data_IF_100945905144
#
_entry.id   IF_100945905144
#
_cell.length_a   1.000
_cell.length_b   1.000
_cell.length_c   1.000
_cell.angle_alpha   90.00
_cell.angle_beta   90.00
_cell.angle_gamma   90.00
#
_symmetry.space_group_name_H-M   'P 1'
#
loop_
_entity.id
_entity.type
_entity.pdbx_description
1 polymer ?
#
# COMPACT_ATOMS: atom_id res chain seq x y z
N UNK A 1 38.76 11.92 14.47
CA UNK A 1 39.69 12.16 13.70
C UNK A 1 40.14 10.61 13.07
N UNK A 2 39.63 10.27 12.49
CA UNK A 2 39.75 9.04 11.48
C UNK A 2 40.51 9.70 10.05
N UNK A 3 41.99 9.21 10.43
CA UNK A 3 43.06 9.34 9.22
C UNK A 3 42.68 8.61 7.86
N UNK A 4 42.41 9.26 6.89
CA UNK A 4 42.32 8.62 5.35
C UNK A 4 43.94 9.06 5.35
N UNK A 5 44.02 6.98 5.06
CA UNK A 5 45.35 6.75 4.46
C UNK A 5 44.15 6.48 3.02
N UNK A 6 45.10 7.31 2.01
CA UNK A 6 44.20 7.47 0.63
C UNK A 6 44.93 6.11 -0.01
N UNK A 7 43.81 5.82 -0.25
CA UNK A 7 44.26 4.47 -1.15
C UNK A 7 44.69 4.76 -2.18
N UNK A 8 46.18 3.67 -2.11
CA UNK A 8 46.94 3.85 -3.43
C UNK A 8 46.59 4.54 -5.25
N UNK A 9 45.35 3.61 -5.24
CA UNK A 9 44.75 3.67 -6.30
C UNK A 9 43.88 4.76 -6.59
N UNK A 10 44.13 5.37 -8.09
CA UNK A 10 43.05 6.05 -8.48
C UNK A 10 41.67 5.74 -8.49
N UNK A 11 40.32 6.79 -7.81
CA UNK A 11 39.31 6.78 -8.45
C UNK A 11 39.22 6.93 -9.65
N UNK A 12 37.83 5.84 -10.01
CA UNK A 12 37.27 6.11 -11.57
C UNK A 12 36.26 7.26 -11.60
N UNK A 13 35.97 7.88 -13.13
CA UNK A 13 35.42 9.00 -13.18
C UNK A 13 34.39 8.57 -12.60
N UNK A 14 33.92 7.31 -13.37
CA UNK A 14 32.34 7.08 -12.91
C UNK A 14 31.64 7.04 -11.31
N UNK A 15 32.67 6.82 -10.83
CA UNK A 15 32.04 6.75 -9.19
C UNK A 15 32.20 8.01 -8.89
N UNK A 16 30.87 8.11 -7.40
CA UNK A 16 31.38 8.88 -6.97
C UNK A 16 32.20 8.96 -5.59
N UNK A 17 32.19 10.26 -4.78
CA UNK A 17 33.64 10.03 -3.58
C UNK A 17 33.12 9.27 -2.47
N UNK A 18 31.40 9.56 -2.35
CA UNK A 18 30.98 8.57 -1.17
C UNK A 18 30.98 6.79 -1.67
N UNK A 19 30.72 6.31 -2.77
CA UNK A 19 30.83 5.18 -3.37
C UNK A 19 32.54 4.66 -3.02
N UNK A 20 33.56 5.51 -3.33
CA UNK A 20 34.39 5.31 -3.30
C UNK A 20 35.42 5.03 -1.80
N UNK A 21 34.46 5.58 -1.15
CA UNK A 21 35.43 5.37 0.33
C UNK A 21 34.54 4.42 0.81
N UNK A 22 33.32 4.28 0.58
CA UNK A 22 32.24 3.23 0.75
C UNK A 22 33.25 1.52 0.28
N UNK A 23 33.43 1.54 -0.82
CA UNK A 23 34.39 0.30 -1.08
C UNK A 23 35.88 0.21 -0.39
N UNK A 24 36.51 1.27 -0.56
CA UNK A 24 37.45 0.97 0.44
C UNK A 24 37.49 0.83 1.75
N UNK A 25 36.22 1.11 2.63
CA UNK A 25 35.67 0.83 3.74
C UNK A 25 35.23 -0.94 3.90
N UNK A 26 34.93 -1.15 2.79
CA UNK A 26 34.42 -2.55 2.64
C UNK A 26 35.22 -3.73 2.36
N UNK A 27 36.73 -2.90 1.55
CA UNK A 27 37.51 -3.94 1.60
C UNK A 27 38.60 -4.24 2.92
N UNK A 28 38.31 -2.89 3.91
CA UNK A 28 38.75 -2.96 5.08
C UNK A 28 38.19 -3.81 6.22
N UNK A 29 36.80 -3.88 6.28
CA UNK A 29 36.28 -4.54 6.89
C UNK A 29 36.12 -6.19 6.66
N UNK A 30 36.10 -6.41 5.61
CA UNK A 30 35.86 -8.07 5.21
C UNK A 30 37.13 -8.15 4.28
N UNK A 31 38.31 -7.98 4.50
CA UNK A 31 39.98 -8.55 3.94
C UNK A 31 39.78 -9.86 3.04
N UNK A 32 38.74 -10.95 3.32
CA UNK A 32 38.82 -12.01 3.34
C UNK A 32 37.92 -12.55 2.18
N UNK A 33 36.66 -11.44 2.16
CA UNK A 33 35.89 -11.60 0.93
C UNK A 33 36.34 -10.62 0.05
N UNK A 34 36.73 -9.57 0.19
CA UNK A 34 36.66 -8.21 -0.70
C UNK A 34 38.64 -8.47 -1.09
N UNK A 35 39.41 -8.62 -0.75
CA UNK A 35 40.65 -8.53 -1.32
C UNK A 35 41.07 -7.93 -2.41
N UNK A 36 41.57 -7.04 -2.76
CA UNK A 36 42.36 -6.23 -3.98
C UNK A 36 40.97 -6.15 -4.80
N UNK A 37 39.66 -5.75 -3.93
CA UNK A 37 38.29 -4.98 -4.62
C UNK A 37 38.83 -3.50 -5.06
N UNK A 38 39.39 -2.32 -4.57
CA UNK A 38 39.55 -1.32 -4.98
C UNK A 38 40.83 -1.28 -6.21
N UNK A 39 41.49 -2.48 -5.62
CA UNK A 39 42.81 -2.41 -7.14
C UNK A 39 42.07 -2.76 -8.49
N UNK A 40 41.13 -4.06 -7.76
CA UNK A 40 40.74 -4.53 -9.27
C UNK A 40 39.73 -3.28 -9.87
N UNK A 41 38.74 -2.98 -9.10
CA UNK A 41 38.01 -1.45 -9.79
C UNK A 41 38.71 -0.37 -10.44
N UNK A 42 39.96 0.05 -9.87
CA UNK A 42 40.88 1.03 -10.82
C UNK A 42 41.51 0.41 -12.13
N UNK A 43 41.59 -0.93 -12.27
CA UNK A 43 42.49 -1.48 -13.20
C UNK A 43 41.60 -2.33 -14.16
N UNK A 44 40.14 -2.34 -13.68
CA UNK A 44 39.44 -3.18 -14.98
C UNK A 44 38.18 -2.46 -15.08
N UNK A 45 38.28 -1.08 -14.55
CA UNK A 45 36.75 -0.29 -14.23
C UNK A 45 35.64 -0.57 -15.75
N UNK A 46 36.07 -1.61 -16.24
CA UNK A 46 34.96 -0.99 -17.66
C UNK A 46 34.49 -2.54 -17.51
N UNK A 47 35.16 -3.79 -17.03
CA UNK A 47 34.36 -4.88 -16.49
C UNK A 47 33.37 -4.74 -15.06
N UNK A 48 33.67 -3.32 -14.35
CA UNK A 48 32.75 -3.27 -13.02
C UNK A 48 31.47 -2.76 -13.52
N UNK A 49 31.68 -1.74 -14.37
CA UNK A 49 30.99 -1.25 -15.19
C UNK A 49 29.89 -1.93 -16.00
N UNK A 50 30.37 -2.52 -16.68
CA UNK A 50 29.31 -3.80 -17.63
C UNK A 50 28.64 -4.48 -15.85
N UNK A 51 29.58 -5.19 -15.17
CA UNK A 51 28.43 -5.67 -13.78
C UNK A 51 27.62 -4.96 -13.39
N UNK A 52 27.89 -4.14 -13.01
CA UNK A 52 27.18 -2.83 -12.56
C UNK A 52 26.11 -2.07 -13.49
N UNK A 53 25.73 -1.93 -14.56
CA UNK A 53 25.11 -1.36 -15.83
C UNK A 53 24.14 -2.27 -16.11
N UNK A 54 23.77 -3.23 -15.23
CA UNK A 54 22.60 -4.32 -15.55
C UNK A 54 21.64 -3.29 -15.52
N UNK A 55 20.86 -3.18 -16.90
CA UNK A 55 20.00 -2.55 -16.79
C UNK A 55 18.35 -3.04 -16.18
N UNK A 56 17.47 -2.15 -16.16
CA UNK A 56 16.35 -1.88 -15.22
C UNK A 56 14.45 -2.87 -15.90
N UNK A 57 15.17 -3.42 -17.64
CA UNK A 57 13.72 -3.23 -17.74
C UNK A 57 12.85 -4.76 -18.20
N UNK A 58 13.85 -5.75 -17.73
CA UNK A 58 13.56 -7.12 -17.82
C UNK A 58 14.32 -8.19 -17.42
N UNK A 59 14.15 -9.55 -16.11
CA UNK A 59 14.88 -10.13 -15.81
C UNK A 59 15.04 -11.03 -17.03
N UNK A 60 16.34 -11.38 -17.52
CA UNK A 60 16.48 -12.52 -18.02
C UNK A 60 17.50 -13.14 -17.50
N UNK A 61 17.79 -14.78 -17.66
CA UNK A 61 18.78 -15.55 -17.19
C UNK A 61 20.10 -15.24 -17.06
N UNK A 62 20.21 -14.26 -18.31
CA UNK A 62 21.43 -13.82 -18.53
C UNK A 62 21.83 -12.38 -17.46
N UNK A 63 21.30 -11.66 -16.73
CA UNK A 63 21.51 -10.66 -15.86
C UNK A 63 21.62 -11.69 -14.08
N UNK A 64 20.91 -12.88 -14.06
CA UNK A 64 21.40 -13.56 -12.90
C UNK A 64 22.96 -13.99 -13.05
N UNK A 65 23.02 -14.55 -14.58
CA UNK A 65 24.61 -15.23 -14.51
C UNK A 65 25.21 -14.30 -14.03
N UNK A 66 24.98 -12.70 -14.87
CA UNK A 66 26.00 -11.59 -14.61
C UNK A 66 26.37 -11.26 -13.50
N UNK A 67 24.88 -11.28 -12.43
CA UNK A 67 25.20 -11.06 -10.98
C UNK A 67 26.02 -12.27 -10.19
N UNK A 68 26.39 -13.49 -10.84
CA UNK A 68 27.03 -14.80 -10.26
C UNK A 68 28.22 -14.35 -10.67
N UNK A 69 28.28 -14.13 -12.27
CA UNK A 69 30.25 -13.52 -12.60
C UNK A 69 30.71 -12.46 -12.44
N UNK A 70 30.25 -12.13 -11.07
CA UNK A 70 31.52 -11.18 -10.08
C UNK A 70 32.94 -11.10 -10.76
N UNK A 71 32.78 -9.93 -11.15
CA UNK A 71 34.30 -9.81 -11.88
C UNK A 71 35.75 -9.82 -10.43
N UNK A 72 35.47 -9.96 -9.19
CA UNK A 72 36.46 -10.53 -8.53
C UNK A 72 36.53 -11.61 -8.45
N UNK A 73 38.08 -12.36 -8.52
CA UNK A 73 38.41 -13.40 -8.30
C UNK A 73 38.06 -14.59 -7.04
N UNK A 74 37.55 -13.64 -6.05
CA UNK A 74 36.74 -13.96 -4.80
C UNK A 74 35.67 -14.41 -5.39
N UNK A 75 34.79 -15.79 -5.15
CA UNK A 75 33.46 -16.29 -4.60
C UNK A 75 32.91 -15.57 -3.54
N UNK A 76 32.22 -14.65 -3.96
CA UNK A 76 31.43 -13.78 -3.13
C UNK A 76 30.01 -14.19 -2.68
N UNK A 77 29.85 -14.47 -1.78
CA UNK A 77 28.42 -14.97 -1.05
C UNK A 77 27.10 -13.80 -1.96
N UNK A 78 25.96 -14.26 -2.29
CA UNK A 78 25.16 -13.38 -2.37
C UNK A 78 24.93 -12.29 -1.22
N UNK A 79 24.76 -12.28 -0.14
CA UNK A 79 24.81 -10.52 0.96
C UNK A 79 26.33 -10.06 0.68
N UNK A 80 27.48 -10.91 0.35
CA UNK A 80 28.66 -9.91 0.07
C UNK A 80 28.43 -9.43 -1.18
N UNK A 81 28.01 -9.76 -2.14
CA UNK A 81 27.60 -9.14 -3.87
C UNK A 81 26.29 -8.10 -3.00
N UNK A 82 25.48 -8.46 -2.33
CA UNK A 82 24.29 -7.36 -2.12
C UNK A 82 25.20 -6.24 -1.49
N UNK A 83 25.93 -6.41 -0.53
CA UNK A 83 26.64 -5.18 0.17
C UNK A 83 27.55 -4.54 -1.25
N UNK A 84 28.15 -5.36 -2.13
CA UNK A 84 29.25 -4.58 -2.65
C UNK A 84 27.97 -3.70 -3.63
N UNK A 85 27.24 -3.91 -4.08
CA UNK A 85 25.80 -3.71 -5.15
C UNK A 85 25.97 -2.00 -4.06
N UNK A 86 25.36 -2.09 -3.20
CA UNK A 86 24.83 -0.93 -2.16
C UNK A 86 25.82 0.12 -1.63
N UNK A 87 27.28 0.08 -1.98
CA UNK A 87 28.44 0.38 -1.65
C UNK A 87 28.82 1.03 -3.23
N UNK A 88 28.62 0.43 -4.59
CA UNK A 88 29.16 1.14 -5.69
C UNK A 88 27.62 1.58 -6.20
N UNK A 89 26.51 1.27 -6.30
CA UNK A 89 25.64 1.91 -6.55
C UNK A 89 24.11 1.49 -5.75
N UNK A 90 23.96 2.47 -4.80
CA UNK A 90 22.90 2.50 -3.69
C UNK A 90 21.50 3.05 -4.12
N UNK A 91 21.70 3.58 -5.36
CA UNK A 91 20.32 3.94 -5.49
C UNK A 91 19.60 2.90 -6.40
N UNK A 92 20.53 1.24 -6.77
CA UNK A 92 19.77 0.47 -7.64
C UNK A 92 19.73 -0.28 -6.20
N UNK A 93 19.80 -0.01 -5.09
CA UNK A 93 19.76 -1.35 -4.19
C UNK A 93 18.27 -2.13 -4.00
N UNK A 94 17.45 -1.36 -3.84
CA UNK A 94 15.56 -1.99 -3.96
C UNK A 94 16.14 -2.80 -5.10
N UNK A 95 15.76 -2.58 -6.66
CA UNK A 95 16.13 -3.38 -7.81
C UNK A 95 16.75 -4.64 -7.41
N UNK A 96 18.05 -4.38 -6.89
CA UNK A 96 19.23 -5.61 -6.53
C UNK A 96 18.20 -6.88 -5.79
N UNK A 97 18.13 -6.22 -4.81
CA UNK A 97 17.45 -7.16 -3.59
C UNK A 97 15.98 -7.81 -3.74
N UNK A 98 15.48 -7.05 -5.04
CA UNK A 98 13.84 -7.71 -5.49
C UNK A 98 14.67 -8.29 -6.39
N UNK A 99 15.83 -8.73 -7.15
CA UNK A 99 16.00 -9.17 -8.47
C UNK A 99 16.81 -10.76 -7.78
N UNK A 100 17.48 -10.49 -6.45
CA UNK A 100 17.92 -11.90 -5.91
C UNK A 100 16.89 -12.50 -5.01
N UNK A 101 15.84 -11.83 -4.70
CA UNK A 101 14.63 -12.39 -3.93
C UNK A 101 13.97 -13.09 -5.02
N UNK A 102 13.81 -12.69 -6.26
CA UNK A 102 13.38 -13.81 -7.45
C UNK A 102 13.80 -14.87 -7.89
N UNK A 103 15.20 -14.63 -7.55
CA UNK A 103 16.10 -15.46 -8.10
C UNK A 103 16.23 -16.89 -7.26
N UNK A 104 15.81 -16.56 -5.50
CA UNK A 104 16.41 -17.29 -4.61
C UNK A 104 14.57 -18.15 -4.62
N UNK A 105 13.66 -17.56 -4.61
CA UNK A 105 12.46 -17.63 -4.45
C UNK A 105 11.62 -17.87 -5.68
N UNK A 106 12.19 -18.41 -6.54
CA UNK A 106 11.98 -19.17 -7.90
C UNK A 106 10.65 -18.19 -8.99
N UNK A 107 10.72 -16.79 -8.37
CA UNK A 107 9.98 -15.90 -9.25
C UNK A 107 8.81 -15.43 -8.46
N UNK A 108 8.45 -16.49 -7.41
CA UNK A 108 7.02 -16.45 -6.19
C UNK A 108 6.72 -14.86 -5.98
N UNK A 109 7.96 -14.06 -6.25
CA UNK A 109 7.40 -12.94 -5.37
C UNK A 109 5.80 -12.67 -5.89
N UNK A 110 4.51 -12.30 -5.52
CA UNK A 110 3.50 -12.18 -5.90
C UNK A 110 3.75 -10.32 -6.19
N UNK A 111 3.47 -9.95 -7.37
CA UNK A 111 2.96 -8.09 -7.85
C UNK A 111 1.94 -8.35 -6.78
N UNK A 112 2.25 -7.52 -5.54
CA UNK A 112 1.49 -6.59 -4.60
C UNK A 112 0.55 -6.24 -5.07
N UNK A 113 -0.05 -6.30 -6.91
CA UNK A 113 -0.67 -5.48 -7.28
C UNK A 113 -2.41 -5.09 -6.44
N UNK A 114 -2.87 -6.32 -6.16
CA UNK A 114 -4.51 -6.12 -5.96
C UNK A 114 -4.31 -6.33 -4.28
N UNK A 115 -5.33 -5.48 -3.49
CA UNK A 115 -5.97 -5.91 -2.30
C UNK A 115 -6.97 -7.21 -2.03
N UNK A 116 -6.42 -7.81 -2.29
CA UNK A 116 -6.57 -9.08 -2.30
C UNK A 116 -7.57 -9.51 -0.36
N UNK A 117 -8.92 -8.63 -0.65
CA UNK A 117 -9.73 -9.33 0.13
C UNK A 117 -10.36 -10.44 0.41
N UNK A 118 -10.58 -10.63 -1.03
CA UNK A 118 -11.19 -12.15 -1.06
C UNK A 118 -10.50 -13.33 -0.11
N UNK A 119 -9.04 -13.26 -0.22
CA UNK A 119 -7.87 -14.14 0.66
C UNK A 119 -7.91 -14.10 1.87
N UNK A 120 -8.21 -12.15 2.08
CA UNK A 120 -8.12 -11.47 3.60
C UNK A 120 -9.46 -12.30 4.48
N UNK A 121 -10.65 -12.07 3.44
CA UNK A 121 -12.10 -13.00 4.34
C UNK A 121 -11.85 -14.62 4.33
N UNK A 122 -11.60 -15.33 3.25
CA UNK A 122 -10.26 -16.95 3.36
C UNK A 122 -9.82 -17.00 4.43
N UNK A 123 -9.05 -16.30 5.49
CA UNK A 123 -8.31 -16.63 6.38
C UNK A 123 -8.44 -16.09 7.73
N UNK A 124 -9.66 -15.18 7.68
CA UNK A 124 -10.44 -14.44 8.77
C UNK A 124 -11.95 -15.39 9.26
N UNK A 125 -11.63 -15.46 10.66
CA UNK A 125 -13.05 -15.76 11.02
C UNK A 125 -14.17 -14.65 11.33
N UNK A 126 -15.27 -15.45 12.49
CA UNK A 126 -16.02 -14.60 13.03
C UNK A 126 -15.20 -14.30 14.41
N UNK A 127 -14.09 -14.75 15.04
CA UNK A 127 -13.48 -14.44 15.80
C UNK A 127 -12.08 -13.87 15.38
N UNK A 128 -11.61 -13.79 14.63
CA UNK A 128 -10.36 -13.27 13.68
C UNK A 128 -10.70 -11.87 13.02
N UNK A 129 -10.07 -10.73 13.42
CA UNK A 129 -10.57 -9.50 12.93
C UNK A 129 -9.71 -9.08 11.77
N UNK A 130 -9.81 -8.25 10.54
CA UNK A 130 -9.29 -7.88 9.46
C UNK A 130 -8.71 -6.54 9.72
N UNK A 131 -7.28 -6.42 9.62
CA UNK A 131 -6.98 -5.31 9.68
C UNK A 131 -6.03 -4.99 8.39
N UNK A 132 -6.73 -3.78 7.66
CA UNK A 132 -6.36 -3.01 6.28
C UNK A 132 -5.78 -1.61 7.04
N UNK A 133 -4.12 -1.96 6.45
CA UNK A 133 -3.69 -0.78 6.84
C UNK A 133 -3.90 0.02 5.04
N UNK A 134 -4.12 1.27 5.04
CA UNK A 134 -4.13 2.10 4.22
C UNK A 134 -2.94 3.27 4.16
N UNK A 135 -2.89 3.65 2.69
CA UNK A 135 -1.90 4.92 2.58
C UNK A 135 -2.39 6.35 3.23
N UNK A 136 -2.08 6.67 4.28
CA UNK A 136 -3.00 8.09 4.30
C UNK A 136 -3.25 9.25 3.75
N UNK A 137 -2.63 8.81 2.05
CA UNK A 137 -2.94 9.94 1.27
C UNK A 137 -4.44 9.15 0.47
N UNK A 138 -5.42 9.08 1.18
CA UNK A 138 -6.85 8.75 1.07
C UNK A 138 -7.41 8.78 -0.67
N UNK A 139 -6.26 8.45 -1.57
CA UNK A 139 -6.75 8.92 -2.79
C UNK A 139 -7.36 7.96 -3.35
N UNK A 140 -6.80 6.49 -3.77
CA UNK A 140 -6.66 5.79 -4.48
C UNK A 140 -7.50 4.38 -4.77
N UNK A 141 -8.38 4.11 -3.53
CA UNK A 141 -9.19 3.13 -3.58
C UNK A 141 -9.77 3.02 -2.61
N UNK A 142 -11.47 3.31 -2.48
CA UNK A 142 -12.26 2.87 -1.56
C UNK A 142 -12.45 1.26 -1.04
N UNK A 143 -11.33 1.04 -0.06
CA UNK A 143 -11.30 -0.17 0.29
C UNK A 143 -12.76 -0.44 0.95
N UNK A 144 -13.64 0.35 1.13
CA UNK A 144 -15.19 -0.05 2.34
C UNK A 144 -15.95 -0.09 1.00
N UNK A 145 -16.18 0.23 -0.15
CA UNK A 145 -16.50 -0.45 -1.37
C UNK A 145 -16.32 -1.55 -1.85
N UNK A 146 -15.15 -2.18 -1.86
CA UNK A 146 -14.60 -2.90 -2.43
C UNK A 146 -14.73 -4.48 -1.26
N UNK A 147 -15.28 -3.69 0.16
CA UNK A 147 -15.73 -4.72 1.33
C UNK A 147 -16.93 -5.27 0.79
N UNK A 148 -17.55 -4.25 0.42
CA UNK A 148 -19.14 -3.81 0.32
C UNK A 148 -19.44 -4.84 -1.04
N UNK A 149 -18.37 -5.21 -2.14
CA UNK A 149 -18.62 -5.23 -2.93
C UNK A 149 -18.56 -6.85 -3.19
N UNK A 150 -17.42 -7.52 -2.08
CA UNK A 150 -17.46 -8.83 -1.99
C UNK A 150 -17.68 -9.47 -0.96
N UNK A 151 -18.82 -8.57 0.05
CA UNK A 151 -20.14 -8.90 1.00
C UNK A 151 -21.20 -9.20 -0.57
N UNK A 152 -21.27 -8.63 -0.96
CA UNK A 152 -22.53 -9.16 -2.15
C UNK A 152 -22.06 -10.15 -2.89
N UNK A 153 -21.07 -10.14 -3.40
CA UNK A 153 -20.10 -11.86 -3.73
C UNK A 153 -20.71 -12.97 -3.17
N UNK A 154 -20.47 -12.91 -1.93
CA UNK A 154 -20.12 -13.69 -1.19
C UNK A 154 -21.73 -14.60 -0.48
N UNK A 155 -22.65 -13.55 -0.05
CA UNK A 155 -23.79 -13.46 0.09
C UNK A 155 -24.62 -12.35 -0.09
N UNK A 156 -25.75 -12.72 -1.24
CA UNK A 156 -26.41 -11.17 -1.23
C UNK A 156 -27.20 -10.45 0.04
N UNK A 157 -27.20 -11.58 0.94
CA UNK A 157 -27.88 -11.20 2.63
C UNK A 157 -27.19 -10.44 3.46
N UNK A 158 -25.76 -10.30 3.46
CA UNK A 158 -24.83 -9.81 4.05
C UNK A 158 -24.79 -8.34 4.11
N UNK A 159 -25.31 -7.99 5.07
CA UNK A 159 -25.34 -6.35 5.62
C UNK A 159 -24.24 -6.17 5.97
N UNK A 160 -23.54 -4.84 5.36
CA UNK A 160 -22.39 -4.66 5.69
C UNK A 160 -22.44 -2.93 6.77
N UNK A 161 -21.81 -3.22 8.22
CA UNK A 161 -22.47 -1.77 8.71
C UNK A 161 -20.77 -1.20 8.44
N UNK A 162 -21.05 0.61 8.29
CA UNK A 162 -20.03 1.09 7.98
C UNK A 162 -20.37 1.98 8.84
N UNK A 163 -18.99 2.07 9.85
CA UNK A 163 -18.81 3.29 11.02
C UNK A 163 -17.12 4.33 10.41
N UNK A 164 -18.13 5.15 10.29
CA UNK A 164 -16.19 6.25 10.53
C UNK A 164 -16.49 6.51 11.73
N UNK A 165 -15.33 7.12 11.70
CA UNK A 165 -14.82 7.41 13.48
C UNK A 165 -14.58 8.81 13.80
N UNK A 166 -14.85 9.80 12.48
CA UNK A 166 -14.45 10.88 12.10
C UNK A 166 -14.85 12.03 13.32
N UNK A 167 -16.25 11.66 13.87
CA UNK A 167 -17.27 12.50 14.25
C UNK A 167 -17.14 12.33 16.06
N UNK A 168 -16.51 13.26 16.62
CA UNK A 168 -16.35 13.21 18.36
C UNK A 168 -17.39 12.53 19.17
N UNK A 169 -18.52 12.85 19.26
CA UNK A 169 -19.64 12.52 20.44
C UNK A 169 -20.20 10.80 19.81
N UNK A 170 -19.43 9.92 21.30
CA UNK A 170 -20.07 8.75 21.40
C UNK A 170 -19.35 7.75 20.29
N UNK A 171 -18.37 8.21 19.85
CA UNK A 171 -17.64 6.76 18.98
C UNK A 171 -17.57 5.34 19.46
N UNK A 172 -17.58 5.51 20.71
CA UNK A 172 -16.77 4.02 21.02
C UNK A 172 -18.17 3.33 21.14
N UNK A 173 -19.22 4.31 22.17
CA UNK A 173 -20.43 3.53 22.34
C UNK A 173 -21.43 2.88 20.58
N UNK A 174 -20.90 3.76 19.79
CA UNK A 174 -21.74 3.63 18.73
C UNK A 174 -20.53 2.36 18.48
N UNK A 175 -19.33 2.28 18.56
CA UNK A 175 -18.57 0.94 18.15
C UNK A 175 -19.41 -0.42 18.63
N UNK A 176 -19.46 0.11 20.20
CA UNK A 176 -19.59 -1.43 20.75
C UNK A 176 -20.70 -1.81 20.67
N UNK A 177 -21.67 -1.08 20.24
CA UNK A 177 -23.19 -1.65 20.15
C UNK A 177 -23.36 -1.89 18.66
N UNK A 178 -22.99 -1.33 17.42
CA UNK A 178 -22.88 -2.21 16.28
C UNK A 178 -22.06 -3.34 15.93
N UNK A 179 -21.07 -3.80 17.20
CA UNK A 179 -19.96 -5.20 16.78
C UNK A 179 -21.87 -6.04 17.83
N UNK A 180 -21.79 -5.43 18.74
CA UNK A 180 -23.12 -6.42 19.78
C UNK A 180 -24.30 -6.63 18.51
N UNK A 181 -25.24 -5.90 18.04
CA UNK A 181 -26.16 -5.94 16.98
C UNK A 181 -25.20 -6.78 15.86
N UNK A 182 -24.29 -6.91 15.37
CA UNK A 182 -23.87 -7.56 14.02
C UNK A 182 -23.65 -9.09 14.95
N UNK A 183 -23.07 -9.16 15.34
CA UNK A 183 -22.45 -10.18 16.72
C UNK A 183 -23.96 -11.23 16.73
N UNK A 184 -24.92 -10.55 16.42
CA UNK A 184 -26.83 -11.69 16.90
C UNK A 184 -26.83 -11.88 15.23
N UNK A 185 -27.45 -10.71 14.83
CA UNK A 185 -27.35 -10.47 12.91
C UNK A 185 -26.12 -11.33 11.86
N UNK A 186 -25.23 -11.52 12.52
CA UNK A 186 -24.30 -12.01 11.22
C UNK A 186 -23.92 -11.33 10.37
N UNK A 187 -24.22 -9.78 10.50
CA UNK A 187 -23.85 -8.94 9.79
C UNK A 187 -22.02 -8.71 9.89
N UNK A 188 -21.59 -7.75 8.76
CA UNK A 188 -20.40 -7.64 8.50
C UNK A 188 -20.28 -5.93 9.40
N UNK A 189 -19.19 -5.59 10.09
CA UNK A 189 -18.84 -4.26 10.33
C UNK A 189 -17.53 -3.82 10.16
N UNK A 190 -17.55 -2.56 9.12
CA UNK A 190 -16.43 -2.08 8.78
C UNK A 190 -16.47 -0.84 9.58
N UNK A 191 -14.96 -1.07 10.10
CA UNK A 191 -14.77 0.53 11.15
C UNK A 191 -13.75 1.06 10.90
N UNK A 192 -14.00 2.77 9.61
CA UNK A 192 -12.89 3.57 9.11
C UNK A 192 -12.33 4.48 9.93
N UNK A 193 -11.20 4.76 9.90
CA UNK A 193 -10.20 5.37 10.28
C UNK A 193 -10.12 4.67 12.37
N UNK A 194 -10.10 4.09 12.65
CA UNK A 194 -9.91 3.12 14.03
C UNK A 194 -8.90 3.20 14.52
N UNK A 195 -7.91 4.27 14.04
CA UNK A 195 -6.82 4.93 14.45
C UNK A 195 -7.12 6.68 14.88
N UNK A 196 -8.00 6.65 14.71
CA UNK A 196 -8.73 8.03 15.26
C UNK A 196 -9.19 8.04 16.67
N UNK A 197 -9.40 6.93 17.36
CA UNK A 197 -9.86 6.62 18.60
C UNK A 197 -8.92 6.66 19.74
N UNK A 198 -8.64 8.04 20.27
CA UNK A 198 -8.01 8.04 21.31
C UNK A 198 -7.44 7.82 22.56
N UNK A 199 -8.90 6.97 23.09
CA UNK A 199 -9.09 6.11 24.01
C UNK A 199 -10.15 4.73 23.80
N UNK A 200 -9.45 3.35 24.19
CA UNK A 200 -10.44 2.46 24.14
C UNK A 200 -10.80 2.17 25.30
N UNK A 201 -12.56 2.26 24.97
CA UNK A 201 -12.80 1.93 26.63
C UNK A 201 -12.58 0.60 27.29
N UNK A 202 -12.87 0.14 28.28
CA UNK A 202 -12.41 -1.57 28.81
C UNK A 202 -13.96 -2.21 28.46
N UNK A 203 -14.79 -1.58 28.12
CA UNK A 203 -16.07 -2.34 27.83
C UNK A 203 -16.03 -3.14 26.19
N UNK A 204 -15.72 -1.89 25.21
CA UNK A 204 -15.71 -2.57 24.16
C UNK A 204 -14.29 -3.45 23.99
N UNK A 205 -12.99 -2.96 24.65
CA UNK A 205 -11.90 -4.28 24.89
C UNK A 205 -12.22 -5.82 24.86
N UNK A 206 -12.83 -5.57 26.29
CA UNK A 206 -13.18 -6.86 26.90
C UNK A 206 -14.70 -7.49 26.04
N UNK A 207 -15.17 -7.20 24.81
CA UNK A 207 -16.05 -7.13 24.00
C UNK A 207 -15.38 -8.01 22.99
N UNK A 208 -14.33 -7.19 22.37
CA UNK A 208 -12.92 -7.70 21.28
C UNK A 208 -12.57 -9.07 21.86
N UNK A 209 -11.55 -9.07 23.46
CA UNK A 209 -11.63 -10.14 23.85
C UNK A 209 -12.15 -11.02 24.02
N UNK A 210 -13.41 -10.91 24.25
CA UNK A 210 -14.69 -12.13 24.27
C UNK A 210 -15.18 -13.05 23.04
N UNK A 211 -14.92 -12.24 22.31
CA UNK A 211 -14.84 -12.22 20.60
C UNK A 211 -13.68 -13.69 20.44
N UNK A 212 -13.04 -13.12 20.64
CA UNK A 212 -11.23 -14.12 20.07
C UNK A 212 -11.22 -15.33 21.21
N UNK A 213 -11.92 -15.40 22.42
CA UNK A 213 -11.61 -15.84 23.26
C UNK A 213 -12.98 -17.40 22.62
N UNK A 214 -13.84 -16.90 21.81
CA UNK A 214 -15.02 -17.79 21.50
C UNK A 214 -15.26 -19.12 21.09
N UNK A 215 -13.29 -18.32 20.35
CA UNK A 215 -12.73 -19.56 19.00
C UNK A 215 -11.51 -20.19 19.61
N UNK A 216 -10.91 -20.70 20.61
CA UNK A 216 -9.92 -20.78 21.61
C UNK A 216 -10.22 -22.66 21.73
N UNK A 217 -9.85 -23.48 21.43
CA UNK A 217 -9.90 -24.67 21.80
C UNK A 217 -9.54 -24.87 22.95
N UNK A 218 -10.16 -26.02 23.72
CA UNK A 218 -10.24 -26.11 24.88
C UNK A 218 -8.97 -26.21 25.84
N UNK A 219 -7.85 -26.62 24.78
CA UNK A 219 -6.89 -27.02 24.92
C UNK A 219 -5.33 -25.94 25.02
N UNK A 220 -6.07 -24.83 24.02
CA UNK A 220 -5.30 -23.33 24.17
C UNK A 220 -5.67 -22.81 25.58
N UNK A 221 -7.02 -22.67 25.91
CA UNK A 221 -7.03 -21.86 27.02
C UNK A 221 -6.41 -22.85 28.36
N UNK A 222 -6.36 -23.69 28.25
CA UNK A 222 -5.89 -24.41 29.25
C UNK A 222 -4.27 -23.94 29.56
N UNK A 223 -3.71 -23.96 28.27
CA UNK A 223 -2.08 -23.64 28.37
C UNK A 223 -2.45 -21.79 28.70
N UNK A 224 -3.41 -21.25 27.72
CA UNK A 224 -3.04 -19.83 28.19
C UNK A 224 -3.49 -19.49 29.40
N UNK A 225 -4.42 -19.86 30.65
CA UNK A 225 -4.29 -19.97 32.04
C UNK A 225 -3.20 -20.58 33.00
N UNK A 226 -2.41 -21.35 32.63
CA UNK A 226 -1.08 -21.83 33.05
C UNK A 226 0.14 -20.83 32.72
N UNK A 227 -0.01 -19.93 31.54
CA UNK A 227 1.23 -19.04 31.37
C UNK A 227 0.56 -17.13 32.39
N UNK A 228 -0.62 -17.12 32.86
CA UNK A 228 -1.11 -16.21 33.13
C UNK A 228 -0.88 -15.85 34.21
N UNK A 229 0.41 -15.82 34.86
CA UNK A 229 0.57 -15.23 36.48
C UNK A 229 -0.20 -14.71 37.22
N UNK A 230 -0.23 -15.28 38.06
CA UNK A 230 -1.05 -14.87 39.44
C UNK A 230 -1.84 -13.81 39.95
N UNK A 231 -2.44 -13.03 38.84
CA UNK A 231 -3.07 -12.28 39.41
C UNK A 231 -4.45 -12.33 40.40
N UNK A 232 -3.85 -12.38 41.40
CA UNK A 232 -5.27 -13.00 43.05
C UNK A 232 -6.63 -12.91 42.05
N UNK A 233 -7.20 -13.96 42.42
CA UNK A 233 -8.36 -13.89 41.84
C UNK A 233 -9.75 -13.49 42.48
N UNK A 234 -10.22 -12.27 42.11
CA UNK A 234 -11.27 -11.85 42.68
C UNK A 234 -12.46 -12.70 42.21
N UNK A 235 -12.94 -13.23 43.56
CA UNK A 235 -14.09 -14.39 43.26
C UNK A 235 -15.20 -13.55 42.31
N UNK A 236 -15.04 -13.72 41.18
CA UNK A 236 -16.36 -13.78 39.46
C UNK A 236 -16.28 -14.31 38.70
N UNK A 237 -15.86 -15.98 39.42
CA UNK A 237 -16.02 -17.11 38.15
C UNK A 237 -17.03 -17.58 37.80
N UNK A 238 -17.87 -17.29 38.35
CA UNK A 238 -19.33 -17.41 37.11
C UNK A 238 -19.78 -16.74 35.94
N UNK A 239 -18.77 -15.40 35.65
CA UNK A 239 -19.13 -15.06 34.77
C UNK A 239 -18.52 -15.19 33.38
N UNK A 240 -17.11 -15.75 33.52
CA UNK A 240 -16.10 -15.87 32.36
C UNK A 240 -16.70 -16.93 31.35
N UNK A 241 -17.42 -18.15 32.08
CA UNK A 241 -17.57 -19.38 31.07
C UNK A 241 -19.23 -19.13 29.99
N UNK A 242 -19.48 -18.09 29.48
CA UNK A 242 -20.36 -17.87 28.31
C UNK A 242 -19.77 -17.48 27.26
N UNK A 243 -19.42 -18.54 26.69
CA UNK A 243 -19.03 -18.16 25.19
C UNK A 243 -19.88 -17.38 24.63
N UNK A 244 -19.65 -15.65 23.89
CA UNK A 244 -20.27 -15.25 23.10
C UNK A 244 -20.82 -15.85 22.21
N UNK A 245 -22.49 -16.50 21.50
CA UNK A 245 -22.55 -16.98 20.97
C UNK A 245 -22.94 -15.84 19.13
N UNK A 246 -21.40 -16.18 18.99
CA UNK A 246 -21.20 -15.39 17.40
C UNK A 246 -22.23 -16.31 16.54
N UNK A 247 -22.36 -15.54 15.49
CA UNK A 247 -23.26 -15.70 14.41
C UNK A 247 -22.07 -15.97 13.30
N UNK A 248 -22.09 -16.77 12.46
CA UNK A 248 -20.96 -17.90 11.40
C UNK A 248 -20.46 -16.24 10.12
N UNK A 249 -21.38 -15.64 10.12
CA UNK A 249 -21.38 -14.66 9.01
C UNK A 249 -20.37 -13.50 9.59
N UNK A 250 -20.68 -13.33 11.14
CA UNK A 250 -20.18 -12.11 11.67
C UNK A 250 -18.50 -12.05 11.31
N UNK A 251 -18.51 -10.67 10.54
CA UNK A 251 -16.90 -10.21 10.12
C UNK A 251 -16.72 -8.94 11.21
N UNK A 252 -15.11 -8.43 11.33
CA UNK A 252 -14.51 -7.13 11.43
C UNK A 252 -14.07 -6.96 11.23
N UNK A 253 -13.69 -5.55 9.85
CA UNK A 253 -12.80 -4.97 9.29
C UNK A 253 -12.54 -3.68 10.07
N UNK A 254 -11.36 -3.42 9.88
CA UNK A 254 -10.43 -2.48 11.03
C UNK A 254 -10.01 -1.84 9.74
N UNK A 255 -9.98 -0.63 9.88
CA UNK A 255 -9.39 0.73 8.53
C UNK A 255 -8.40 1.21 9.62
N UNK A 256 -7.02 1.44 8.91
CA UNK A 256 -6.38 2.27 10.29
C UNK A 256 -5.24 2.66 9.02
N UNK A 257 -4.73 4.33 8.97
CA UNK A 257 -3.75 4.92 8.02
C UNK A 257 -2.39 3.91 8.91
N UNK A 258 -1.45 3.70 7.64
CA UNK A 258 0.04 2.29 7.97
C UNK A 258 0.86 3.49 9.12
N UNK A 259 0.49 4.77 8.96
CA UNK A 259 1.62 5.85 9.61
C UNK A 259 1.08 5.58 11.24
N UNK A 260 -0.41 5.39 11.33
CA UNK A 260 -0.74 5.67 12.78
C UNK A 260 -1.40 4.08 13.69
N UNK A 261 -0.66 2.88 13.26
CA UNK A 261 -0.87 1.37 13.62
C UNK A 261 -0.99 1.92 15.25
N UNK A 262 0.25 2.38 15.83
CA UNK A 262 0.68 2.33 17.14
C UNK A 262 -0.22 2.96 18.10
N UNK A 263 -1.48 3.92 17.28
CA UNK A 263 -2.70 4.20 18.26
C UNK A 263 -3.57 3.30 18.35
N UNK A 264 -3.29 1.76 18.15
CA UNK A 264 -4.36 0.50 17.91
C UNK A 264 -3.99 0.01 19.06
N UNK A 265 -4.78 -0.83 19.98
CA UNK A 265 -4.24 -2.09 20.86
C UNK A 265 -3.70 -2.86 20.42
N UNK A 266 -2.45 -3.08 20.77
CA UNK A 266 -1.62 -4.11 20.19
C UNK A 266 -2.29 -5.90 20.37
N UNK A 267 -3.59 -5.90 21.47
CA UNK A 267 -4.31 -7.32 20.90
C UNK A 267 -4.60 -7.58 19.49
N UNK A 268 -4.90 -5.89 19.07
CA UNK A 268 -6.08 -6.36 17.86
C UNK A 268 -4.94 -6.28 16.69
N UNK A 269 -3.87 -5.55 16.71
CA UNK A 269 -2.39 -5.77 16.19
C UNK A 269 -2.42 -7.09 15.87
N UNK A 270 -2.06 -8.18 16.80
CA UNK A 270 -1.29 -8.97 16.94
C UNK A 270 -2.40 -10.20 16.37
N UNK A 271 -3.71 -10.31 16.72
CA UNK A 271 -4.95 -10.96 16.65
C UNK A 271 -5.72 -10.98 15.11
N UNK A 272 -5.33 -10.21 14.32
CA UNK A 272 -5.68 -9.26 13.51
C UNK A 272 -5.26 -10.35 11.86
N UNK A 273 -5.98 -10.85 10.87
CA UNK A 273 -5.20 -10.65 9.83
C UNK A 273 -5.13 -9.09 8.94
N UNK A 274 -3.38 -9.32 8.73
CA UNK A 274 -3.17 -7.61 8.20
C UNK A 274 -3.41 -8.22 6.70
N UNK A 275 -3.56 -7.08 6.15
CA UNK A 275 -3.96 -6.53 4.67
C UNK A 275 -3.21 -4.96 4.64
N UNK A 276 -2.57 -5.08 3.69
CA UNK A 276 -2.03 -3.54 3.53
C UNK A 276 -2.02 -2.80 2.02
N UNK A 277 -3.21 -1.97 2.18
CA UNK A 277 -3.46 -1.05 0.85
C UNK A 277 -2.13 -0.77 0.33
N UNK A 278 -1.68 -0.62 -0.18
CA UNK A 278 -0.57 0.47 -1.39
C UNK A 278 -0.96 1.07 -2.26
N UNK A 279 -0.30 2.35 -2.19
CA UNK A 279 -0.46 3.07 -3.74
C UNK A 279 -0.43 2.61 -5.21
N UNK A 280 -1.54 2.42 -5.93
CA UNK A 280 -1.79 1.81 -6.74
C UNK A 280 -0.73 2.74 -7.77
N UNK A 281 -0.16 2.01 -8.72
CA UNK A 281 0.90 2.45 -10.04
C UNK A 281 -0.09 3.05 -10.93
N UNK A 282 0.43 3.90 -11.87
CA UNK A 282 -0.24 4.72 -12.71
C UNK A 282 -1.52 3.79 -13.56
N UNK A 283 -1.17 2.27 -14.23
CA UNK A 283 -1.24 1.22 -15.01
C UNK A 283 -2.69 1.02 -14.58
N UNK A 284 -2.24 1.00 -13.30
CA UNK A 284 -3.78 0.10 -11.96
C UNK A 284 -4.46 1.34 -11.68
N UNK A 285 -4.14 2.74 -11.58
CA UNK A 285 -5.08 3.69 -11.65
C UNK A 285 -5.68 3.77 -12.57
N UNK A 286 -5.22 3.91 -13.91
CA UNK A 286 -6.14 3.96 -14.91
C UNK A 286 -7.16 2.85 -14.80
N UNK A 287 -6.25 1.48 -15.05
CA UNK A 287 -7.90 0.11 -15.22
C UNK A 287 -9.12 0.43 -14.26
N UNK A 288 -8.64 0.92 -12.63
CA UNK A 288 -9.41 1.33 -11.88
C UNK A 288 -10.84 2.28 -12.12
N UNK A 289 -10.56 2.91 -12.37
CA UNK A 289 -11.14 4.35 -13.48
C UNK A 289 -11.92 4.25 -14.73
N UNK A 290 -11.28 2.82 -15.27
CA UNK A 290 -12.34 2.21 -16.43
C UNK A 290 -13.21 1.23 -15.68
N UNK A 291 -12.70 0.32 -15.17
CA UNK A 291 -13.65 -0.66 -14.30
C UNK A 291 -15.09 -0.38 -13.14
N UNK A 292 -14.79 0.92 -12.52
CA UNK A 292 -15.35 1.65 -11.66
C UNK A 292 -16.52 2.32 -12.66
N UNK A 293 -16.45 2.71 -14.07
CA UNK A 293 -17.33 3.59 -14.95
C UNK A 293 -18.15 2.81 -15.45
N UNK A 294 -17.29 1.25 -16.17
CA UNK A 294 -18.05 1.05 -16.92
C UNK A 294 -19.62 0.36 -16.18
N UNK A 295 -19.56 0.31 -15.48
CA UNK A 295 -20.86 0.05 -14.15
C UNK A 295 -21.90 0.66 -14.87
N UNK A 296 -21.78 2.72 -15.46
CA UNK A 296 -22.36 3.46 -16.21
C UNK A 296 -22.17 3.38 -17.38
N UNK A 297 -23.23 2.11 -18.14
CA UNK A 297 -23.35 2.20 -19.26
C UNK A 297 -23.71 3.27 -20.59
N UNK A 298 -23.98 4.25 -20.17
CA UNK A 298 -24.68 4.79 -20.83
C UNK A 298 -24.05 6.24 -21.10
N UNK A 299 -22.52 6.23 -21.00
CA UNK A 299 -21.73 7.54 -21.63
C UNK A 299 -20.48 6.68 -23.06
N UNK A 300 -20.51 7.92 -23.42
CA UNK A 300 -18.93 8.20 -24.48
C UNK A 300 -17.87 7.74 -24.24
N UNK A 301 -17.34 6.86 -25.13
CA UNK A 301 -16.00 6.04 -24.80
C UNK A 301 -15.00 6.78 -24.46
N UNK A 302 -14.79 7.76 -25.36
CA UNK A 302 -13.94 8.45 -25.41
C UNK A 302 -13.69 9.19 -24.24
N UNK A 303 -14.66 9.60 -23.81
CA UNK A 303 -14.43 10.90 -22.56
C UNK A 303 -14.16 9.92 -21.31
N UNK A 304 -14.44 8.57 -20.99
CA UNK A 304 -14.27 7.51 -20.24
C UNK A 304 -12.18 7.43 -20.05
N UNK A 305 -12.27 7.12 -21.29
CA UNK A 305 -10.36 6.90 -21.59
C UNK A 305 -9.68 8.12 -21.50
N UNK A 306 -10.23 9.53 -21.92
CA UNK A 306 -9.79 10.80 -21.70
C UNK A 306 -9.62 11.00 -20.20
N UNK A 307 -10.52 10.60 -19.57
CA UNK A 307 -10.95 11.28 -18.20
C UNK A 307 -10.11 10.10 -17.21
N UNK A 308 -9.86 9.09 -17.11
CA UNK A 308 -9.36 8.04 -16.60
C UNK A 308 -7.25 8.48 -17.16
N UNK A 309 -7.45 8.89 -18.26
CA UNK A 309 -5.72 9.07 -18.25
C UNK A 309 -5.33 10.57 -17.85
N UNK A 310 -5.93 11.80 -17.65
CA UNK A 310 -6.31 12.69 -16.74
C UNK A 310 -5.73 12.35 -15.22
N UNK A 311 -6.98 11.77 -14.59
CA UNK A 311 -6.51 11.41 -13.39
C UNK A 311 -5.18 10.66 -13.02
N UNK A 312 -5.33 9.42 -13.79
CA UNK A 312 -4.05 8.75 -13.67
C UNK A 312 -2.68 9.51 -13.67
N UNK A 313 -2.55 10.25 -14.57
CA UNK A 313 -1.02 11.37 -14.55
C UNK A 313 -1.57 12.08 -14.01
N UNK A 314 -2.58 13.10 -13.33
CA UNK A 314 -2.40 13.79 -12.45
C UNK A 314 -1.87 13.75 -11.08
N UNK A 315 -2.48 12.49 -10.74
CA UNK A 315 -2.56 11.51 -9.39
C UNK A 315 -1.36 10.82 -9.17
N UNK A 316 -0.19 10.56 -10.24
CA UNK A 316 1.19 9.64 -10.19
C UNK A 316 2.28 11.03 -11.08
N UNK A 317 1.75 12.45 -10.45
CA UNK A 317 2.68 13.05 -10.83
C UNK A 317 3.60 13.60 -9.65
N UNK A 318 4.56 12.47 -9.52
CA UNK A 318 5.94 12.71 -8.66
C UNK A 318 6.55 13.93 -8.53
N UNK A 319 6.50 14.26 -9.14
CA UNK A 319 7.50 15.88 -9.82
C UNK A 319 7.41 16.70 -9.14
N UNK A 320 5.73 16.85 -8.74
CA UNK A 320 5.75 18.26 -7.59
C UNK A 320 4.61 17.81 -7.10
N UNK A 321 4.36 16.83 -6.70
CA UNK A 321 3.06 16.11 -5.63
C UNK A 321 2.63 17.49 -5.45
N UNK A 322 1.72 17.69 -6.57
CA UNK A 322 0.66 18.64 -6.49
C UNK A 322 -0.42 19.25 -5.63
N UNK A 323 -1.08 17.67 -5.21
CA UNK A 323 -2.09 18.05 -4.19
C UNK A 323 -2.73 16.48 -4.20
N UNK A 324 -2.97 16.14 -2.68
CA UNK A 324 -3.52 14.94 -2.63
C UNK A 324 -4.98 15.26 -3.61
N UNK A 325 -5.31 13.88 -4.93
CA UNK A 325 -6.11 13.83 -5.53
C UNK A 325 -7.22 12.32 -5.23
N UNK A 326 -8.54 12.32 -5.04
CA UNK A 326 -9.29 11.64 -4.26
C UNK A 326 -9.76 10.70 -6.21
N UNK A 327 -10.39 9.51 -5.87
CA UNK A 327 -10.55 8.82 -6.51
C UNK A 327 -12.64 9.97 -6.73
N UNK A 328 -12.90 10.52 -5.24
CA UNK A 328 -14.04 11.07 -5.82
C UNK A 328 -13.98 11.87 -6.66
N UNK A 329 -13.04 12.94 -6.93
CA UNK A 329 -12.86 13.79 -7.86
C UNK A 329 -12.93 13.69 -8.83
N UNK A 330 -12.35 12.46 -9.26
CA UNK A 330 -12.53 11.23 -10.62
C UNK A 330 -14.03 11.18 -10.96
N UNK A 331 -15.05 10.58 -9.69
CA UNK A 331 -16.31 10.12 -9.44
C UNK A 331 -17.30 11.51 -9.80
N UNK A 332 -16.51 12.45 -9.05
CA UNK A 332 -17.67 14.08 -9.37
C UNK A 332 -17.18 14.52 -10.95
N UNK A 333 -16.46 14.01 -11.87
CA UNK A 333 -16.02 14.38 -12.67
C UNK A 333 -16.70 13.66 -13.75
N UNK A 334 -16.97 11.86 -13.52
CA UNK A 334 -17.70 11.02 -14.49
C UNK A 334 -19.16 11.92 -14.69
N UNK A 335 -19.33 12.17 -13.34
CA UNK A 335 -21.02 13.00 -12.97
C UNK A 335 -21.48 13.40 -13.81
N UNK A 336 -20.32 14.88 -13.77
CA UNK A 336 -20.77 16.08 -14.07
C UNK A 336 -20.56 16.11 -15.77
N UNK A 337 -19.59 15.40 -16.84
CA UNK A 337 -20.08 14.94 -17.63
C UNK A 337 -21.12 14.19 -18.27
N UNK A 338 -21.68 12.92 -17.03
CA UNK A 338 -23.24 12.54 -17.78
C UNK A 338 -23.77 13.56 -17.52
N UNK A 339 -24.09 14.38 -16.39
CA UNK A 339 -24.95 15.39 -16.62
C UNK A 339 -24.71 16.57 -17.86
N UNK A 340 -23.56 16.69 -18.56
CA UNK A 340 -23.87 17.44 -19.34
C UNK A 340 -24.20 16.78 -20.76
N UNK A 341 -23.53 15.10 -20.55
CA UNK A 341 -23.53 14.56 -22.11
C UNK A 341 -25.59 15.08 -22.52
N UNK A 342 -26.30 14.46 -21.10
CA UNK A 342 -27.48 14.43 -21.06
C UNK A 342 -28.04 15.72 -21.01
N UNK A 343 -27.39 16.87 -20.89
CA UNK A 343 -27.89 18.22 -21.40
C UNK A 343 -27.64 18.82 -22.81
N UNK A 344 -26.71 18.25 -23.35
CA UNK A 344 -26.14 18.66 -24.82
C UNK A 344 -26.73 17.98 -25.76
N UNK A 345 -27.33 16.98 -25.68
CA UNK A 345 -28.01 16.33 -26.73
C UNK A 345 -28.68 17.17 -27.82
N UNK A 346 -29.01 18.20 -27.33
CA UNK A 346 -29.71 18.85 -28.62
C UNK A 346 -29.07 20.29 -29.04
N UNK A 347 -27.64 20.22 -28.26
CA UNK A 347 -26.90 21.64 -28.86
C UNK A 347 -25.77 21.56 -29.93
N UNK A 348 -25.27 21.96 -30.63
CA UNK A 348 -24.03 22.22 -31.83
C UNK A 348 -22.92 23.12 -31.28
N UNK A 349 -22.72 22.33 -29.62
CA UNK A 349 -21.49 22.89 -28.95
C UNK A 349 -20.40 22.38 -29.09
N UNK A 350 -19.12 23.76 -29.00
CA UNK A 350 -17.84 23.02 -28.85
C UNK A 350 -17.65 22.27 -27.43
N UNK A 351 -17.62 21.02 -27.30
CA UNK A 351 -18.01 19.93 -26.62
C UNK A 351 -16.87 20.08 -25.92
N UNK A 352 -15.64 19.80 -26.61
CA UNK A 352 -14.37 19.79 -25.87
C UNK A 352 -13.95 20.82 -25.18
N UNK A 353 -14.08 22.21 -25.73
CA UNK A 353 -14.05 23.23 -24.81
C UNK A 353 -14.95 23.45 -23.35
N UNK A 354 -15.83 22.97 -23.57
CA UNK A 354 -17.06 22.57 -22.53
C UNK A 354 -16.52 21.66 -21.27
N UNK A 355 -15.79 20.65 -21.95
CA UNK A 355 -14.85 19.60 -21.52
C UNK A 355 -13.87 19.79 -20.65
N UNK A 356 -13.18 21.06 -21.48
CA UNK A 356 -11.82 21.58 -21.04
C UNK A 356 -12.49 22.79 -19.51
N UNK A 357 -13.14 23.42 -19.78
CA UNK A 357 -13.26 24.46 -18.57
C UNK A 357 -14.04 23.60 -17.84
N UNK A 358 -14.71 22.89 -17.69
CA UNK A 358 -15.22 21.85 -16.16
C UNK A 358 -13.83 21.22 -15.80
N UNK A 359 -13.35 20.59 -16.33
CA UNK A 359 -12.06 19.73 -15.96
C UNK A 359 -11.59 20.94 -14.99
N UNK A 360 -10.72 22.01 -16.10
CA UNK A 360 -10.02 22.87 -15.35
C UNK A 360 -10.74 23.29 -14.47
N UNK A 361 -11.34 24.60 -14.15
CA UNK A 361 -11.85 25.41 -13.22
C UNK A 361 -12.85 24.85 -11.98
N UNK A 362 -13.63 23.65 -12.44
CA UNK A 362 -14.19 22.76 -10.87
C UNK A 362 -13.97 22.00 -10.31
N UNK A 363 -12.89 21.22 -11.05
CA UNK A 363 -12.08 20.12 -10.38
C UNK A 363 -10.91 20.18 -10.38
N UNK A 364 -9.95 20.07 -11.20
CA UNK A 364 -8.73 19.89 -11.10
C UNK A 364 -7.69 21.26 -10.76
N UNK A 365 -8.27 22.50 -11.06
CA UNK A 365 -7.56 23.60 -10.85
C UNK A 365 -7.85 24.13 -9.83
N UNK A 366 -8.95 23.96 -9.12
CA UNK A 366 -9.71 24.69 -8.14
C UNK A 366 -8.97 24.21 -6.52
N UNK A 367 -8.07 23.17 -5.98
CA UNK A 367 -7.28 22.52 -5.13
C UNK A 367 -5.85 22.99 -5.23
N UNK A 368 -5.21 23.73 -5.97
CA UNK A 368 -4.14 24.08 -6.35
C UNK A 368 -4.01 25.41 -6.23
N UNK A 369 -2.98 25.47 -5.07
CA UNK A 369 -2.57 26.93 -4.98
C UNK A 369 -1.43 27.77 -5.70
N UNK A 370 -0.74 27.29 -6.11
CA UNK A 370 0.65 27.28 -6.88
C UNK A 370 0.11 27.51 -8.30
N UNK A 371 0.83 29.00 -8.45
CA UNK A 371 0.39 29.61 -10.10
C UNK A 371 0.89 28.62 -11.12
N UNK A 372 2.40 28.38 -11.00
CA UNK A 372 3.16 27.50 -11.78
C UNK A 372 2.09 25.88 -12.23
N UNK A 373 1.58 25.38 -10.87
CA UNK A 373 0.90 24.15 -10.61
C UNK A 373 -0.57 24.33 -11.46
N UNK A 374 -1.04 25.41 -11.32
CA UNK A 374 -2.14 25.68 -12.33
C UNK A 374 -2.10 25.42 -13.68
N UNK A 375 -1.09 25.96 -14.01
CA UNK A 375 -0.40 26.72 -15.55
C UNK A 375 0.43 24.88 -16.06
N UNK A 376 0.75 24.02 -15.38
CA UNK A 376 0.93 22.60 -15.58
C UNK A 376 -0.08 21.84 -15.45
N UNK A 377 -1.11 22.03 -15.04
CA UNK A 377 -2.51 21.07 -14.99
C UNK A 377 -3.49 21.49 -16.07
N UNK A 378 -3.44 23.12 -16.47
CA UNK A 378 -4.08 23.50 -17.40
C UNK A 378 -3.62 22.85 -18.87
N UNK A 379 -2.21 23.27 -18.84
CA UNK A 379 -1.74 22.37 -20.06
C UNK A 379 -1.76 21.14 -20.30
N UNK A 380 -2.28 19.82 -19.47
CA UNK A 380 -1.79 18.66 -19.57
C UNK A 380 -3.33 18.29 -19.70
N UNK A 381 -4.48 18.77 -19.35
CA UNK A 381 -5.97 18.73 -20.05
C UNK A 381 -5.86 19.88 -20.94
N UNK A 382 -5.57 20.42 -21.36
CA UNK A 382 -5.96 20.87 -22.82
C UNK A 382 -4.99 19.77 -24.05
N UNK A 383 -4.33 19.20 -23.97
CA UNK A 383 -2.80 18.17 -24.25
C UNK A 383 -3.90 16.98 -24.58
N UNK A 384 -4.89 16.71 -23.11
CA UNK A 384 -5.53 15.17 -23.65
C UNK A 384 -7.02 15.45 -23.82
N UNK A 385 -7.61 16.77 -24.11
CA UNK A 385 -8.69 17.12 -24.53
C UNK A 385 -8.61 17.70 -26.19
N UNK A 386 -7.84 18.76 -25.70
CA UNK A 386 -8.10 19.02 -27.41
C UNK A 386 -7.62 19.28 -28.41
N UNK A 387 -6.01 19.34 -27.78
CA UNK A 387 -5.07 19.05 -28.99
C UNK A 387 -4.61 17.43 -29.31
N UNK A 388 -5.77 16.30 -29.32
CA UNK A 388 -5.63 15.19 -29.63
C UNK A 388 -4.95 14.77 -31.00
#
# INVERSE_FOLDING_TARGET
MVLNEPSAFKKPSNLSLSSWSNLNTLERLNPAAFKNLVKSISLSNHKWNEYFNINNCDITEKDVDLINSCPLEQQLTIVEKMVLWTCYRPEKFCDIVSKFNMYHLGGLMPKTNDLNLKNAYKLSSRSVPILISTPKEHGYFSVTIEIGKLAKEIHEDIRVVILSLDDEENKIKRLGYAIKESIRNGSWVVVENVHLLSEWSRDVLKLLYDIKDSSRSKEEMELWNDYSLNIPETKNERTRNRRIGIHENFRLWLLADMENLYKIPDSLIFDSIKVVSQKQDMEQTYMSCIKNIESIKTMNKSWIEEASTLHSLITHNEFRKLNEWHFQDFFNYVKTLKDLDEMIQDADSDLDNIQFNVLNDLIYTVQLKDHVDILFAKKLIKQIIIDK
#
